data_IF_980079397609
#
_entry.id   IF_980079397609
#
_cell.length_a   1.000
_cell.length_b   1.000
_cell.length_c   1.000
_cell.angle_alpha   90.00
_cell.angle_beta   90.00
_cell.angle_gamma   90.00
#
_symmetry.space_group_name_H-M   'P 1'
#
loop_
_entity.id
_entity.type
_entity.pdbx_description
1 polymer ?
#
# COMPACT_ATOMS: atom_id res chain seq x y z
N UNK A 1 17.75 -15.72 -24.68
CA UNK A 1 16.59 -14.20 -25.31
C UNK A 1 15.75 -14.84 -23.94
N UNK A 2 15.79 -14.23 -22.77
CA UNK A 2 15.94 -14.32 -21.49
C UNK A 2 14.53 -13.24 -21.29
N UNK A 3 13.25 -14.08 -20.91
CA UNK A 3 11.70 -13.64 -20.81
C UNK A 3 12.18 -12.90 -19.21
N UNK A 4 11.59 -11.96 -18.67
CA UNK A 4 11.38 -11.19 -17.25
C UNK A 4 10.14 -10.88 -17.38
N UNK A 5 9.06 -12.60 -16.79
CA UNK A 5 8.08 -12.43 -15.83
C UNK A 5 7.45 -10.74 -15.30
N UNK A 6 6.51 -10.42 -16.05
CA UNK A 6 6.24 -9.05 -15.42
C UNK A 6 5.61 -9.51 -13.87
N UNK A 7 5.73 -9.88 -12.93
CA UNK A 7 5.16 -9.97 -11.52
C UNK A 7 4.93 -9.12 -11.01
N UNK A 8 4.48 -8.67 -10.68
CA UNK A 8 3.45 -7.18 -9.70
C UNK A 8 3.84 -7.07 -8.40
N UNK A 9 4.60 -6.18 -7.87
CA UNK A 9 5.10 -6.47 -6.46
C UNK A 9 4.35 -4.85 -5.85
N UNK A 10 3.93 -5.09 -4.62
CA UNK A 10 3.16 -3.95 -3.46
C UNK A 10 4.39 -4.10 -2.92
N UNK A 11 5.04 -2.89 -2.70
CA UNK A 11 5.86 -3.02 -1.22
C UNK A 11 4.98 -1.69 -0.32
N UNK A 12 5.38 -1.64 0.93
CA UNK A 12 4.99 -0.56 1.81
C UNK A 12 6.21 0.29 2.27
N UNK A 13 6.42 1.50 1.72
CA UNK A 13 8.14 2.13 1.52
C UNK A 13 7.84 2.90 2.96
N UNK A 14 9.04 2.70 3.87
CA UNK A 14 8.92 4.21 4.71
C UNK A 14 10.29 5.09 4.12
N UNK A 15 9.91 6.36 4.29
CA UNK A 15 10.69 6.89 3.27
C UNK A 15 11.59 8.00 4.49
N UNK A 16 11.94 7.15 5.41
CA UNK A 16 12.98 8.35 6.19
C UNK A 16 14.06 8.24 5.93
N UNK A 17 14.58 9.24 6.20
CA UNK A 17 16.35 10.17 5.88
C UNK A 17 16.96 10.31 6.75
N UNK A 18 16.31 10.06 8.22
CA UNK A 18 16.95 9.95 9.59
C UNK A 18 17.86 8.83 9.88
N UNK A 19 19.51 8.43 9.98
CA UNK A 19 20.06 7.68 11.36
C UNK A 19 19.19 8.44 12.21
N UNK A 20 17.99 8.06 12.84
CA UNK A 20 18.00 7.95 14.39
C UNK A 20 18.18 6.68 14.60
N UNK A 21 19.43 6.25 15.14
CA UNK A 21 19.88 5.48 16.13
C UNK A 21 18.39 5.39 17.45
N UNK A 22 17.58 4.35 16.62
CA UNK A 22 16.29 3.65 17.67
C UNK A 22 14.88 3.98 17.31
N UNK A 23 14.53 4.14 16.09
CA UNK A 23 13.38 3.68 15.45
C UNK A 23 13.47 2.59 14.43
N UNK A 24 12.81 1.34 15.26
CA UNK A 24 12.98 0.84 14.34
C UNK A 24 11.95 0.49 12.88
N UNK A 25 13.12 0.56 11.83
CA UNK A 25 11.98 0.60 10.58
C UNK A 25 10.22 -0.50 11.11
N UNK A 26 9.25 0.37 10.62
CA UNK A 26 8.03 -0.56 10.90
C UNK A 26 7.14 0.59 12.10
N UNK A 27 7.37 1.00 12.43
CA UNK A 27 6.79 2.09 13.95
C UNK A 27 6.17 3.04 12.77
N UNK A 28 5.94 3.25 11.93
CA UNK A 28 5.73 4.59 11.33
C UNK A 28 4.00 4.69 11.10
N UNK A 29 3.60 5.89 11.73
CA UNK A 29 2.36 6.61 11.51
C UNK A 29 1.52 6.56 10.17
N UNK A 30 0.30 5.73 9.35
CA UNK A 30 0.32 5.46 8.27
C UNK A 30 0.41 6.58 6.96
N UNK A 31 0.50 7.76 7.38
CA UNK A 31 1.04 9.02 6.76
C UNK A 31 2.37 8.94 6.64
N UNK A 32 3.09 8.01 7.03
CA UNK A 32 4.53 8.02 6.88
C UNK A 32 5.12 6.53 5.99
N UNK A 33 3.63 6.05 5.48
CA UNK A 33 3.54 4.69 4.69
C UNK A 33 3.27 4.59 3.25
N UNK A 34 3.83 4.35 2.28
CA UNK A 34 3.59 4.61 0.67
C UNK A 34 3.73 2.98 0.51
N UNK A 35 2.48 2.75 -0.38
CA UNK A 35 2.37 1.69 -1.33
C UNK A 35 2.86 1.62 -2.79
N UNK A 36 3.63 0.80 -3.02
CA UNK A 36 5.01 0.93 -4.24
C UNK A 36 4.24 0.62 -5.40
N UNK A 37 4.03 0.69 -6.29
CA UNK A 37 3.44 -0.29 -7.52
C UNK A 37 4.13 -0.05 -8.93
N UNK A 38 4.63 -0.86 -9.45
CA UNK A 38 5.22 -0.80 -10.91
C UNK A 38 3.82 -0.71 -12.04
N UNK A 39 4.54 -0.21 -12.78
CA UNK A 39 3.81 -0.17 -14.05
C UNK A 39 4.44 -1.15 -15.65
N UNK A 40 3.44 -1.44 -16.45
CA UNK A 40 4.28 -2.55 -17.40
C UNK A 40 5.27 -1.28 -17.81
N UNK A 41 5.65 -0.38 -17.99
CA UNK A 41 6.41 0.70 -18.45
C UNK A 41 7.76 0.39 -17.56
N UNK A 42 7.88 0.07 -16.56
CA UNK A 42 8.86 0.08 -15.60
C UNK A 42 9.34 1.22 -14.60
N UNK A 43 8.29 2.36 -14.51
CA UNK A 43 8.08 3.43 -13.60
C UNK A 43 7.33 2.50 -12.55
N UNK A 44 7.54 3.42 -11.29
CA UNK A 44 7.12 3.08 -9.66
C UNK A 44 6.12 4.30 -9.56
N UNK A 45 4.91 4.09 -9.18
CA UNK A 45 3.98 4.67 -8.20
C UNK A 45 4.30 5.10 -6.94
N UNK A 46 4.05 5.82 -5.89
CA UNK A 46 4.03 5.98 -4.17
C UNK A 46 2.91 6.38 -4.16
N UNK A 47 1.98 5.59 -3.34
CA UNK A 47 0.73 6.32 -2.89
C UNK A 47 0.83 6.14 -1.66
N UNK A 48 0.24 7.74 -0.89
CA UNK A 48 0.18 7.22 0.61
C UNK A 48 -0.64 6.60 1.45
N UNK A 49 -0.20 5.58 2.49
CA UNK A 49 -1.70 4.60 2.63
C UNK A 49 -2.53 5.54 3.61
N UNK A 50 -2.70 6.48 4.58
CA UNK A 50 -3.25 7.16 5.28
C UNK A 50 -4.25 8.25 4.12
N UNK A 51 -4.00 8.65 3.16
CA UNK A 51 -3.90 9.99 2.12
C UNK A 51 -4.54 9.46 1.29
N UNK A 52 -4.10 8.42 0.23
CA UNK A 52 -4.27 8.02 -0.84
C UNK A 52 -4.25 8.72 -2.06
N UNK A 53 -3.21 9.46 -1.77
CA UNK A 53 -2.38 10.65 -2.52
C UNK A 53 -1.12 9.96 -3.01
N UNK A 54 -0.87 10.39 -4.31
CA UNK A 54 0.55 9.64 -4.91
C UNK A 54 1.62 11.19 -4.44
N UNK A 55 3.02 10.18 -4.14
CA UNK A 55 4.06 11.36 -3.96
C UNK A 55 4.45 11.61 -5.43
N UNK A 56 4.49 13.10 -5.38
CA UNK A 56 4.64 13.64 -6.81
C UNK A 56 4.42 15.15 -7.39
N UNK A 57 4.96 15.77 -8.46
CA UNK A 57 4.36 17.46 -8.29
C UNK A 57 2.79 17.46 -9.46
N UNK A 58 2.31 18.53 -8.70
CA UNK A 58 0.92 19.09 -9.30
C UNK A 58 0.98 18.73 -11.06
N UNK A 59 0.03 18.42 -11.77
CA UNK A 59 -0.36 18.65 -13.20
C UNK A 59 -0.03 19.39 -13.53
N UNK A 60 0.73 20.27 -14.71
CA UNK A 60 1.20 21.44 -15.69
C UNK A 60 2.23 21.77 -14.93
N UNK A 61 2.74 21.53 -13.72
CA UNK A 61 4.31 22.05 -13.54
C UNK A 61 5.28 21.34 -14.18
N UNK A 62 6.32 21.96 -14.39
CA UNK A 62 7.33 21.67 -15.02
C UNK A 62 8.70 21.47 -13.71
N UNK A 63 9.22 20.00 -13.87
CA UNK A 63 9.91 19.90 -12.57
C UNK A 63 11.28 20.87 -12.96
N UNK A 64 11.36 21.61 -11.98
CA UNK A 64 12.55 22.39 -11.99
C UNK A 64 13.30 21.94 -10.58
N UNK A 65 14.84 22.91 -10.27
CA UNK A 65 15.63 23.00 -8.66
C UNK A 65 14.35 23.97 -7.78
N UNK A 66 13.90 22.76 -6.81
CA UNK A 66 13.66 23.70 -5.82
C UNK A 66 11.79 23.35 -5.84
N UNK A 67 11.48 23.13 -6.72
CA UNK A 67 10.03 22.60 -6.92
C UNK A 67 9.45 21.43 -5.91
N UNK A 68 8.27 22.00 -5.10
CA UNK A 68 8.04 21.43 -4.04
C UNK A 68 7.55 19.70 -4.62
N UNK A 69 7.97 18.88 -4.04
CA UNK A 69 7.28 17.37 -4.03
C UNK A 69 6.39 17.09 -3.09
N UNK A 70 5.14 16.82 -3.09
CA UNK A 70 3.50 16.67 -2.16
C UNK A 70 3.26 15.51 -3.14
N UNK A 71 1.81 15.24 -1.57
CA UNK A 71 0.60 14.24 -2.10
C UNK A 71 0.20 14.86 -3.35
N UNK A 72 -0.33 14.18 -4.62
CA UNK A 72 -1.01 14.64 -5.49
C UNK A 72 -2.69 13.58 -5.88
N UNK A 73 -3.72 14.08 -6.15
CA UNK A 73 -4.91 13.00 -6.12
C UNK A 73 -4.63 12.76 -7.63
N UNK A 74 -3.56 12.50 -8.20
CA UNK A 74 -3.39 12.32 -10.08
C UNK A 74 -2.25 11.44 -9.41
N UNK A 75 -2.08 10.07 -10.40
CA UNK A 75 -0.85 8.90 -10.05
C UNK A 75 0.50 10.02 -10.76
N UNK A 76 1.55 9.55 -10.42
CA UNK A 76 2.81 10.20 -10.84
C UNK A 76 3.30 9.65 -11.19
N UNK A 77 4.20 8.75 -12.06
CA UNK A 77 4.92 7.77 -12.34
C UNK A 77 6.93 8.55 -11.79
N UNK A 78 7.71 7.75 -11.58
CA UNK A 78 8.82 7.73 -10.93
C UNK A 78 9.77 6.87 -11.77
N UNK A 79 10.88 7.28 -11.98
CA UNK A 79 12.24 6.28 -12.77
C UNK A 79 12.60 6.18 -11.49
N UNK A 80 12.89 4.68 -10.57
CA UNK A 80 14.12 3.97 -9.36
C UNK A 80 14.80 3.87 -9.96
N UNK A 81 16.07 4.61 -9.70
CA UNK A 81 17.91 3.58 -10.16
C UNK A 81 18.13 3.14 -8.69
N UNK A 82 18.56 2.18 -8.56
CA UNK A 82 19.15 1.66 -7.57
C UNK A 82 21.19 2.26 -7.42
N UNK A 83 21.06 2.79 -6.65
CA UNK A 83 22.45 3.40 -6.26
C UNK A 83 23.16 2.86 -5.32
N UNK A 84 24.61 2.40 -5.69
CA UNK A 84 25.71 2.02 -4.95
C UNK A 84 26.34 0.43 -5.76
N UNK A 85 26.94 -0.09 -4.75
CA UNK A 85 27.59 -1.48 -5.56
C UNK A 85 26.63 -2.78 -5.15
N UNK A 86 26.25 -3.80 -6.19
CA UNK A 86 25.42 -4.62 -5.75
C UNK A 86 25.54 -5.42 -4.11
N UNK A 87 25.96 -5.39 -3.35
CA UNK A 87 26.34 -6.02 -1.83
C UNK A 87 26.16 -5.13 -0.85
N UNK A 88 25.19 -4.24 -0.94
CA UNK A 88 25.16 -3.01 0.15
C UNK A 88 23.69 -3.34 -0.02
N UNK A 89 22.97 -3.32 2.06
CA UNK A 89 22.02 -3.99 1.82
C UNK A 89 21.71 -2.89 3.46
N UNK A 90 21.02 -1.75 3.67
CA UNK A 90 19.40 -2.06 2.48
C UNK A 90 19.82 -1.43 1.12
N UNK A 91 19.24 -1.83 0.05
CA UNK A 91 19.36 -1.07 -0.99
C UNK A 91 18.83 0.46 -0.78
N UNK A 92 19.46 1.17 -1.58
CA UNK A 92 19.47 2.46 -1.71
C UNK A 92 19.29 3.02 -3.11
N UNK A 93 18.00 3.94 -3.33
CA UNK A 93 17.69 4.26 -4.87
C UNK A 93 17.66 5.90 -5.12
N UNK A 94 17.95 6.38 -5.99
CA UNK A 94 17.30 7.75 -6.68
C UNK A 94 15.91 7.61 -7.32
N UNK A 95 15.19 8.27 -7.18
CA UNK A 95 13.68 8.24 -7.56
C UNK A 95 13.72 9.85 -8.97
N UNK A 96 14.03 9.86 -9.91
CA UNK A 96 13.88 10.57 -10.94
C UNK A 96 12.52 10.86 -11.74
N UNK A 97 11.93 12.16 -11.74
CA UNK A 97 11.59 12.98 -12.61
C UNK A 97 11.03 12.01 -14.15
N UNK A 98 10.56 11.18 -14.68
CA UNK A 98 10.79 10.45 -15.77
C UNK A 98 10.79 11.39 -17.50
N UNK A 99 11.94 11.13 -17.94
CA UNK A 99 12.49 12.12 -19.01
C UNK A 99 12.59 13.53 -18.24
N UNK A 100 13.68 13.45 -17.38
CA UNK A 100 14.45 14.61 -16.84
C UNK A 100 15.58 13.92 -16.43
N UNK A 101 16.16 15.21 -15.86
CA UNK A 101 17.87 14.94 -14.53
C UNK A 101 17.06 15.41 -13.47
N UNK A 102 15.61 15.52 -12.73
CA UNK A 102 15.68 16.17 -11.76
C UNK A 102 15.02 14.72 -11.21
N UNK A 103 15.65 14.80 -9.51
CA UNK A 103 15.45 13.34 -8.93
C UNK A 103 15.03 14.02 -7.19
N UNK A 104 14.22 13.48 -6.61
CA UNK A 104 13.64 13.28 -5.24
C UNK A 104 14.76 14.09 -3.97
N UNK A 105 14.42 14.89 -4.16
CA UNK A 105 16.11 15.36 -2.71
C UNK A 105 15.20 15.82 -1.96
N UNK A 106 15.98 15.35 -0.92
CA UNK A 106 15.78 16.52 0.85
C UNK A 106 16.82 17.44 0.70
N UNK A 107 15.80 18.59 1.09
CA UNK A 107 16.27 19.58 1.43
C UNK A 107 16.89 19.34 2.92
N UNK A 108 18.20 19.49 3.23
CA UNK A 108 18.77 19.39 4.78
C UNK A 108 19.31 20.65 5.07
N UNK A 109 19.18 21.77 4.61
CA UNK A 109 19.73 22.99 4.62
C UNK A 109 19.29 23.80 5.86
N UNK A 110 18.26 22.82 6.94
CA UNK A 110 18.56 23.53 8.09
C UNK A 110 17.40 25.05 8.21
N UNK A 111 17.53 25.25 7.27
CA UNK A 111 16.41 26.69 6.97
C UNK A 111 14.85 26.61 7.47
N UNK A 112 14.41 25.37 7.40
CA UNK A 112 12.77 25.56 7.42
C UNK A 112 12.40 25.14 8.89
N UNK A 113 11.99 26.35 10.14
CA UNK A 113 11.30 25.86 11.38
C UNK A 113 10.50 24.98 10.98
N UNK A 114 11.07 24.28 11.33
CA UNK A 114 10.17 22.50 12.11
C UNK A 114 9.79 21.90 11.30
N UNK A 115 10.20 21.88 10.02
CA UNK A 115 9.83 21.28 8.87
C UNK A 115 11.17 20.90 7.31
N UNK A 116 11.31 19.33 7.29
CA UNK A 116 12.36 19.07 6.28
C UNK A 116 12.03 19.38 5.19
N UNK A 117 11.83 19.81 4.01
CA UNK A 117 11.24 19.95 2.38
C UNK A 117 11.88 18.90 1.84
N UNK A 118 10.59 18.31 1.23
CA UNK A 118 11.16 17.72 -0.29
C UNK A 118 10.62 18.29 -1.61
N UNK A 119 11.85 18.45 -2.19
CA UNK A 119 11.82 19.28 -3.47
C UNK A 119 12.52 18.11 -4.63
N UNK A 120 11.70 18.67 -5.71
CA UNK A 120 13.04 18.29 -7.16
C UNK A 120 14.71 18.86 -7.11
N UNK A 121 15.56 18.17 -7.49
CA UNK A 121 16.63 19.10 -8.09
C UNK A 121 17.22 18.31 -8.95
N UNK A 122 18.09 18.74 -9.67
CA UNK A 122 18.92 17.93 -10.62
C UNK A 122 19.53 17.17 -9.74
N UNK A 123 19.69 15.82 -10.72
CA UNK A 123 20.88 15.11 -10.50
C UNK A 123 22.45 15.78 -9.87
N UNK A 124 23.10 15.26 -8.53
CA UNK A 124 24.06 16.02 -8.34
C UNK A 124 24.87 14.79 -8.23
N UNK A 125 24.81 13.85 -9.05
CA UNK A 125 26.31 12.64 -8.90
C UNK A 125 25.77 11.68 -8.16
N UNK A 126 26.35 10.01 -7.71
CA UNK A 126 26.54 9.29 -7.60
C UNK A 126 26.41 9.47 -5.45
N UNK A 127 27.34 10.45 -5.20
CA UNK A 127 27.30 10.04 -3.77
C UNK A 127 26.88 11.49 -3.19
N UNK A 128 25.83 12.32 -3.75
CA UNK A 128 24.99 13.06 -3.05
C UNK A 128 23.86 12.32 -1.99
N UNK A 129 24.30 12.00 -1.22
CA UNK A 129 23.22 11.50 0.14
C UNK A 129 21.87 11.74 0.08
N UNK A 130 21.60 13.01 0.05
CA UNK A 130 20.31 14.00 0.01
C UNK A 130 19.19 13.62 -1.01
N UNK A 131 19.77 12.29 -1.80
CA UNK A 131 18.98 12.37 -3.12
C UNK A 131 19.02 10.86 -3.36
N UNK A 132 20.05 10.12 -2.14
CA UNK A 132 19.24 8.52 -1.84
C UNK A 132 18.31 8.37 -1.04
N UNK A 133 17.35 7.28 -0.99
CA UNK A 133 16.75 6.99 -0.33
C UNK A 133 16.46 5.33 -0.07
N UNK A 134 16.48 4.74 0.71
CA UNK A 134 16.29 3.53 1.34
C UNK A 134 14.95 3.27 0.92
N UNK A 135 14.64 2.57 -0.34
CA UNK A 135 13.55 1.73 -0.03
C UNK A 135 13.21 0.33 0.50
N UNK A 136 13.30 0.42 1.60
CA UNK A 136 12.75 -0.87 2.60
C UNK A 136 11.76 -1.76 2.28
N UNK A 137 11.72 -3.28 1.39
CA UNK A 137 10.66 -4.48 1.70
C UNK A 137 10.01 -3.87 2.75
N UNK A 138 11.05 -3.90 4.58
CA UNK A 138 10.49 -4.49 5.93
C UNK A 138 10.11 -3.52 6.46
N UNK A 139 8.79 -3.17 6.16
CA UNK A 139 7.68 -3.25 6.94
C UNK A 139 7.21 -4.49 6.78
N UNK A 140 7.32 -5.49 8.00
CA UNK A 140 6.84 -6.72 7.96
C UNK A 140 5.20 -6.38 8.71
N UNK A 141 4.54 -6.23 6.94
CA UNK A 141 3.13 -6.56 7.07
C UNK A 141 2.94 -8.66 7.31
N UNK A 142 2.99 -8.14 8.43
CA UNK A 142 2.35 -10.16 8.89
C UNK A 142 0.79 -9.92 7.99
N UNK A 143 1.27 -11.23 6.74
CA UNK A 143 -0.47 -11.22 5.34
C UNK A 143 -1.25 -11.71 6.86
N UNK A 144 -2.53 -10.72 6.35
CA UNK A 144 -3.58 -10.31 7.19
C UNK A 144 -3.92 -11.88 7.28
N UNK A 145 -4.01 -13.09 6.18
CA UNK A 145 -4.53 -14.01 6.31
C UNK A 145 -3.14 -14.96 5.72
N UNK A 146 -3.61 -16.39 6.01
CA UNK A 146 -3.19 -17.33 5.35
C UNK A 146 -4.38 -17.63 4.14
N UNK A 147 -3.51 -18.13 3.05
CA UNK A 147 -4.30 -18.52 2.15
C UNK A 147 -4.63 -19.41 2.05
N UNK A 148 -6.36 -19.94 1.72
CA UNK A 148 -6.62 -21.11 1.80
C UNK A 148 -7.36 -21.40 3.25
N UNK A 149 -7.34 -20.65 4.28
CA UNK A 149 -7.99 -20.80 5.54
C UNK A 149 -9.15 -20.55 5.47
N UNK A 150 -9.90 -20.52 6.72
CA UNK A 150 -11.36 -20.44 6.91
C UNK A 150 -11.60 -19.25 7.88
N UNK A 151 -11.95 -18.31 7.62
CA UNK A 151 -11.82 -17.23 8.80
C UNK A 151 -13.80 -16.76 9.38
N UNK A 152 -13.79 -16.47 10.36
CA UNK A 152 -15.10 -15.47 10.27
C UNK A 152 -14.54 -14.00 10.52
N UNK A 153 -15.62 -13.48 9.97
CA UNK A 153 -15.08 -12.00 10.45
C UNK A 153 -15.78 -11.14 11.05
N UNK A 154 -15.17 -10.46 12.25
CA UNK A 154 -16.35 -10.26 13.46
C UNK A 154 -16.34 -8.81 13.22
N UNK A 155 -16.76 -7.99 13.63
CA UNK A 155 -17.04 -6.49 13.98
C UNK A 155 -16.21 -5.95 15.37
N UNK A 156 -15.64 -5.11 15.40
CA UNK A 156 -14.98 -5.20 17.07
C UNK A 156 -15.71 -4.12 17.75
N UNK A 157 -16.72 -3.47 17.31
CA UNK A 157 -17.68 -2.43 18.02
C UNK A 157 -18.44 -3.27 18.53
N UNK A 158 -19.25 -4.70 17.80
CA UNK A 158 -20.59 -4.94 17.81
C UNK A 158 -20.52 -6.37 18.43
N UNK A 159 -19.18 -7.39 17.93
CA UNK A 159 -19.23 -8.88 17.93
C UNK A 159 -19.65 -9.60 17.14
N UNK A 160 -20.70 -9.12 16.38
CA UNK A 160 -21.36 -9.32 15.01
C UNK A 160 -20.72 -9.82 14.33
N UNK A 161 -20.26 -10.80 13.81
CA UNK A 161 -19.72 -12.17 12.08
C UNK A 161 -20.74 -11.24 10.98
N UNK A 162 -19.71 -11.57 9.72
CA UNK A 162 -20.30 -11.13 8.89
C UNK A 162 -20.86 -12.36 8.27
N UNK A 163 -22.50 -12.20 7.38
CA UNK A 163 -22.91 -13.30 7.62
C UNK A 163 -23.57 -13.48 6.09
N UNK A 164 -23.47 -14.25 5.26
CA UNK A 164 -23.90 -14.18 4.24
C UNK A 164 -25.61 -14.66 4.06
N UNK A 165 -26.74 -13.90 3.47
CA UNK A 165 -28.12 -14.76 3.20
C UNK A 165 -28.39 -15.39 2.18
N UNK A 166 -29.35 -16.29 1.90
CA UNK A 166 -30.00 -16.58 1.28
C UNK A 166 -30.39 -15.90 0.50
N UNK A 167 -30.62 -14.21 0.52
CA UNK A 167 -31.03 -13.40 -0.64
C UNK A 167 -29.53 -13.08 -1.53
N UNK A 168 -28.50 -13.68 -1.08
CA UNK A 168 -26.88 -13.22 -1.23
C UNK A 168 -26.85 -11.93 -0.51
N UNK A 169 -27.82 -10.96 0.07
CA UNK A 169 -27.05 -10.14 1.06
C UNK A 169 -26.31 -10.51 2.17
N UNK A 170 -25.06 -9.84 2.34
CA UNK A 170 -24.10 -9.46 3.18
C UNK A 170 -24.57 -8.65 4.49
N UNK A 171 -24.74 -9.24 5.83
CA UNK A 171 -25.23 -8.62 6.87
C UNK A 171 -23.98 -8.67 7.90
N UNK A 172 -24.26 -8.25 9.12
CA UNK A 172 -24.06 -8.35 10.27
C UNK A 172 -24.81 -9.36 11.18
N UNK A 173 -24.36 -10.60 11.95
CA UNK A 173 -24.97 -11.52 12.34
C UNK A 173 -24.02 -12.20 13.90
N UNK A 174 -25.21 -12.57 14.61
CA UNK A 174 -24.24 -13.05 16.01
C UNK A 174 -23.92 -14.46 15.37
N UNK A 175 -22.91 -14.95 15.84
CA UNK A 175 -21.76 -16.17 15.56
C UNK A 175 -22.58 -17.13 15.90
N UNK A 176 -22.83 -18.36 15.33
CA UNK A 176 -24.15 -19.52 15.32
C UNK A 176 -23.03 -20.40 15.10
N UNK A 177 -22.43 -20.45 14.11
CA UNK A 177 -21.39 -21.80 13.63
C UNK A 177 -21.91 -21.81 12.41
N UNK A 178 -23.26 -21.41 11.71
CA UNK A 178 -23.23 -21.64 10.53
C UNK A 178 -22.31 -21.49 9.31
N UNK A 179 -22.16 -22.51 8.24
CA UNK A 179 -21.44 -21.98 6.95
C UNK A 179 -21.50 -20.44 6.28
N UNK A 180 -22.93 -19.78 6.20
CA UNK A 180 -23.01 -19.06 6.16
C UNK A 180 -22.25 -17.49 6.92
N UNK A 181 -21.74 -17.98 7.74
CA UNK A 181 -20.87 -17.14 8.31
C UNK A 181 -19.44 -17.20 8.06
N UNK A 182 -18.95 -18.33 7.65
CA UNK A 182 -17.58 -18.41 7.37
C UNK A 182 -17.50 -17.37 6.06
N UNK A 183 -15.45 -17.58 6.25
CA UNK A 183 -15.11 -17.34 4.32
C UNK A 183 -13.70 -17.99 4.23
N UNK A 184 -13.78 -18.38 3.40
CA UNK A 184 -11.98 -18.67 2.78
C UNK A 184 -11.59 -17.66 2.43
N UNK A 185 -10.35 -17.43 2.88
CA UNK A 185 -9.61 -16.32 2.01
C UNK A 185 -8.67 -17.18 1.43
N UNK A 186 -8.71 -16.44 0.29
CA UNK A 186 -7.48 -16.94 -1.45
C UNK A 186 -7.18 -15.37 -1.60
N UNK A 187 -5.54 -15.96 -1.75
CA UNK A 187 -4.98 -14.09 -2.20
C UNK A 187 -4.69 -14.36 -4.21
N UNK A 188 -5.08 -13.22 -4.52
CA UNK A 188 -4.53 -13.40 -5.85
C UNK A 188 -3.16 -13.61 -6.14
N UNK A 189 -2.30 -14.07 -6.76
CA UNK A 189 -0.75 -14.17 -6.81
C UNK A 189 -0.13 -13.11 -7.83
N UNK A 190 0.83 -12.74 -7.37
CA UNK A 190 1.35 -11.04 -7.75
C UNK A 190 0.83 -9.69 -8.02
N UNK A 191 -0.89 -9.78 -6.92
CA UNK A 191 -1.21 -8.38 -6.92
C UNK A 191 -1.78 -8.49 -5.55
N UNK A 192 -1.05 -9.40 -4.60
CA UNK A 192 -1.55 -9.19 -3.56
C UNK A 192 -2.81 -8.55 -2.70
N UNK A 193 -3.75 -8.79 -3.52
CA UNK A 193 -5.19 -8.67 -3.31
C UNK A 193 -5.76 -10.19 -2.80
N UNK A 194 -7.02 -9.90 -2.09
CA UNK A 194 -7.44 -11.09 -1.27
C UNK A 194 -9.02 -11.01 -1.72
N UNK A 195 -9.25 -12.11 -1.91
CA UNK A 195 -10.67 -12.91 -2.38
C UNK A 195 -11.51 -13.53 -0.91
N UNK A 196 -12.62 -13.31 -1.01
CA UNK A 196 -13.11 -13.80 0.30
C UNK A 196 -14.39 -14.43 0.09
N UNK A 197 -14.27 -16.34 0.04
CA UNK A 197 -15.40 -17.09 -0.57
C UNK A 197 -16.30 -17.60 0.96
N UNK A 198 -17.83 -17.55 0.38
CA UNK A 198 -18.25 -18.41 1.02
C UNK A 198 -18.02 -19.93 1.05
N UNK A 199 -17.56 -21.01 1.92
CA UNK A 199 -17.68 -22.16 1.08
C UNK A 199 -19.26 -22.67 1.80
N UNK A 200 -19.85 -22.53 2.20
CA UNK A 200 -21.61 -23.06 1.58
C UNK A 200 -22.07 -22.64 0.77
N UNK A 201 -22.14 -21.59 0.27
CA UNK A 201 -22.67 -21.33 -0.97
C UNK A 201 -21.81 -20.89 -2.24
N UNK A 202 -20.71 -20.96 -2.07
CA UNK A 202 -19.36 -20.61 -2.99
C UNK A 202 -19.19 -19.75 -3.70
N UNK A 203 -20.01 -18.56 -2.79
CA UNK A 203 -19.75 -16.81 -3.57
C UNK A 203 -19.39 -16.26 -2.75
N UNK A 204 -18.42 -15.20 -3.52
CA UNK A 204 -17.51 -14.09 -3.49
C UNK A 204 -17.88 -12.85 -2.20
N UNK A 205 -17.22 -12.56 -1.75
CA UNK A 205 -17.59 -11.48 -0.90
C UNK A 205 -17.94 -10.20 -1.60
N UNK A 206 -18.78 -8.82 -2.16
CA UNK A 206 -18.13 -8.37 -3.32
C UNK A 206 -19.14 -7.62 -3.35
N UNK A 207 -19.25 -6.36 -3.83
CA UNK A 207 -19.91 -5.51 -5.28
C UNK A 207 -21.20 -5.75 -5.92
N UNK A 208 -22.15 -5.86 -6.21
CA UNK A 208 -22.93 -6.08 -7.31
C UNK A 208 -22.60 -4.31 -8.15
N UNK A 209 -21.90 -4.45 -9.08
CA UNK A 209 -22.17 -3.69 -10.01
C UNK A 209 -20.61 -4.30 -11.05
N UNK A 210 -20.65 -4.19 -12.58
CA UNK A 210 -20.42 -4.67 -13.62
C UNK A 210 -19.07 -3.18 -13.97
N UNK A 211 -19.92 -1.78 -13.51
CA UNK A 211 -19.43 -0.73 -14.26
C UNK A 211 -19.41 0.64 -13.45
N UNK A 212 -19.85 0.75 -12.22
CA UNK A 212 -19.88 1.84 -11.53
C UNK A 212 -18.96 2.18 -10.28
N UNK A 213 -18.65 3.16 -10.15
CA UNK A 213 -17.68 3.54 -9.03
C UNK A 213 -18.22 3.05 -7.45
N UNK A 214 -17.94 2.45 -6.76
CA UNK A 214 -18.16 2.55 -5.30
C UNK A 214 -18.20 3.75 -4.83
N UNK A 215 -19.95 3.90 -4.28
CA UNK A 215 -19.98 5.14 -3.72
C UNK A 215 -20.26 5.17 -2.20
N UNK A 216 -20.06 5.90 -1.39
CA UNK A 216 -21.35 5.67 0.00
C UNK A 216 -22.95 5.11 -0.05
N UNK A 217 -22.96 4.26 0.87
CA UNK A 217 -24.28 3.30 0.83
C UNK A 217 -24.38 2.28 -0.35
N UNK A 218 -23.24 2.04 -1.06
CA UNK A 218 -23.14 0.29 -1.72
C UNK A 218 -22.89 -0.66 -0.88
N UNK A 219 -23.53 -1.39 -1.28
CA UNK A 219 -23.83 -2.95 -0.65
C UNK A 219 -23.26 -3.86 -1.06
N UNK A 220 -22.57 -5.07 -0.19
CA UNK A 220 -21.83 -5.53 -0.21
C UNK A 220 -22.70 -6.94 -0.60
N UNK A 221 -22.91 -8.03 -1.36
CA UNK A 221 -23.32 -9.01 -1.50
C UNK A 221 -22.59 -10.36 -1.89
N UNK A 222 -23.02 -11.74 -1.75
CA UNK A 222 -22.29 -12.40 -2.38
C UNK A 222 -22.66 -12.64 -3.64
N UNK A 223 -21.41 -12.69 -4.61
CA UNK A 223 -21.50 -12.51 -6.16
C UNK A 223 -21.16 -13.56 -6.70
N UNK A 224 -20.67 -14.03 -7.63
CA UNK A 224 -20.29 -15.07 -8.50
C UNK A 224 -18.80 -15.25 -9.00
N UNK A 225 -18.16 -13.76 -9.28
CA UNK A 225 -17.10 -14.12 -9.47
C UNK A 225 -16.15 -13.37 -8.63
N UNK A 226 -14.60 -13.58 -8.61
CA UNK A 226 -14.22 -13.25 -7.52
C UNK A 226 -13.96 -11.75 -7.21
N UNK A 227 -14.12 -11.15 -6.19
CA UNK A 227 -13.72 -9.46 -6.20
C UNK A 227 -13.05 -9.35 -5.03
N UNK A 228 -11.83 -8.34 -5.71
CA UNK A 228 -10.60 -7.96 -5.11
C UNK A 228 -10.65 -6.63 -4.15
N UNK A 229 -10.25 -6.99 -2.69
CA UNK A 229 -10.00 -6.51 -1.81
C UNK A 229 -8.71 -6.01 -1.69
N UNK A 230 -8.81 -5.14 -1.26
CA UNK A 230 -7.38 -4.61 -0.38
C UNK A 230 -7.77 -4.66 1.48
N UNK A 231 -6.68 -5.43 1.70
CA UNK A 231 -7.18 -5.44 3.11
C UNK A 231 -5.16 -5.08 4.24
N UNK A 232 -6.20 -3.82 4.49
CA UNK A 232 -5.10 -3.27 5.54
C UNK A 232 -5.03 -3.55 6.87
N UNK A 233 -3.86 -4.14 7.54
CA UNK A 233 -3.91 -4.10 9.02
C UNK A 233 -4.17 -2.94 9.61
N UNK A 234 -5.26 -2.69 10.45
CA UNK A 234 -5.48 -1.38 11.39
C UNK A 234 -4.01 -1.83 12.74
N UNK A 235 -3.23 -0.51 12.36
CA UNK A 235 -2.10 -0.37 13.24
C UNK A 235 -2.73 0.96 14.31
N UNK A 236 -3.42 1.45 14.25
CA UNK A 236 -4.37 2.27 15.52
C UNK A 236 -3.40 1.96 16.51
N UNK A 237 -3.90 -0.02 17.26
CA UNK A 237 -3.26 0.09 18.61
C UNK A 237 -1.73 -0.94 18.74
N UNK A 238 -1.04 0.16 18.82
CA UNK A 238 -0.04 -0.31 19.86
C UNK A 238 -0.12 -1.59 20.50
N UNK A 239 0.94 -2.97 20.18
CA UNK A 239 1.06 -3.81 21.34
C UNK A 239 -0.14 -3.55 22.98
N UNK A 240 -1.64 -4.24 22.45
CA UNK A 240 -2.47 -4.08 23.84
C UNK A 240 -2.82 -5.48 23.75
N UNK A 241 -2.79 -6.34 23.91
CA UNK A 241 -3.21 -7.82 23.76
C UNK A 241 -4.46 -7.66 24.45
N UNK A 242 -5.51 -7.53 24.08
CA UNK A 242 -6.69 -8.62 24.64
C UNK A 242 -7.40 -9.01 23.39
N UNK A 243 -6.98 -10.32 23.36
CA UNK A 243 -7.62 -11.43 22.22
C UNK A 243 -8.98 -11.32 23.07
N UNK A 244 -9.77 -11.18 21.93
CA UNK A 244 -11.61 -11.74 22.27
C UNK A 244 -11.45 -13.14 21.73
N UNK A 245 -11.12 -13.70 23.17
CA UNK A 245 -12.07 -15.20 23.23
C UNK A 245 -13.44 -14.93 23.17
#
# INVERSE_FOLDING_TARGET
MVSFDGGWWSYNIVIDSRKVSGDKYGEGQQNQLWEAQTTPAGFWRFKNVQFGLYLGIEEGQVAADGLAIRGVSHPFNWTAKRTGEAAASPAMFKLFVPFTNQVLHLNDDNRWTNKIKIQSWKDLGSDHAAQKWIIGPNTTIEVPFEAGKIYILVNCQTGNVVQLEETRKIAGYSFNGGRNQMWEATQEEGTGHWFFKNPGAGLYMGVSSDTAAVVNGTHVFGVQHPFAWNVVPDRTKGANTRSYR
#
